data_IF_238592925951
#
_entry.id   IF_238592925951
#
_cell.length_a   1.000
_cell.length_b   1.000
_cell.length_c   1.000
_cell.angle_alpha   90.00
_cell.angle_beta   90.00
_cell.angle_gamma   90.00
#
_symmetry.space_group_name_H-M   'P 1'
#
loop_
_entity.id
_entity.type
_entity.pdbx_description
1 polymer ?
#
# COMPACT_ATOMS: atom_id res chain seq x y z
N UNK A 1 14.16 -7.15 2.08
CA UNK A 1 15.07 -6.74 3.44
C UNK A 1 14.35 -5.12 3.49
N UNK A 2 13.95 -4.70 4.51
CA UNK A 2 13.27 -3.66 4.72
C UNK A 2 14.58 -2.44 5.45
N UNK A 3 14.29 -1.24 5.32
CA UNK A 3 15.14 -0.02 5.53
C UNK A 3 14.49 0.98 5.52
N UNK A 4 14.68 2.27 6.63
CA UNK A 4 14.05 3.72 6.50
C UNK A 4 14.76 3.95 5.58
N UNK A 5 13.81 5.17 4.88
CA UNK A 5 14.28 6.02 3.69
C UNK A 5 13.94 7.22 4.60
N UNK A 6 15.26 8.14 4.41
CA UNK A 6 14.79 9.41 5.38
C UNK A 6 15.16 10.48 4.31
N UNK A 7 14.38 12.05 4.54
CA UNK A 7 14.75 12.90 3.72
C UNK A 7 15.85 13.16 3.94
N UNK A 8 16.21 14.21 2.30
CA UNK A 8 17.29 14.23 2.49
C UNK A 8 18.05 15.42 3.80
N UNK A 9 19.38 14.57 4.07
CA UNK A 9 19.78 15.81 5.11
C UNK A 9 19.00 15.82 6.26
N UNK A 10 18.23 14.72 6.50
CA UNK A 10 17.84 14.20 7.63
C UNK A 10 18.21 12.66 8.49
N UNK A 11 18.86 12.33 7.95
CA UNK A 11 19.45 10.61 7.86
C UNK A 11 19.68 10.77 9.77
N UNK A 12 19.11 9.72 10.01
CA UNK A 12 19.22 9.18 11.55
C UNK A 12 18.33 9.97 12.51
N UNK A 13 17.45 10.99 11.76
CA UNK A 13 16.38 11.40 12.51
C UNK A 13 15.12 11.05 12.59
N UNK A 14 15.10 10.15 13.72
CA UNK A 14 14.17 8.98 13.66
C UNK A 14 12.37 10.00 14.41
N UNK A 15 11.80 10.75 13.32
CA UNK A 15 10.70 10.78 13.40
C UNK A 15 9.91 11.07 12.13
N UNK A 16 8.54 11.14 12.12
CA UNK A 16 8.10 11.23 11.30
C UNK A 16 8.42 11.90 9.74
N UNK A 17 8.29 13.15 10.66
CA UNK A 17 8.67 14.31 9.44
C UNK A 17 9.94 14.40 8.87
N UNK A 18 10.85 13.62 9.06
CA UNK A 18 12.59 13.44 8.75
C UNK A 18 12.42 11.98 7.76
N UNK A 19 11.38 11.08 8.01
CA UNK A 19 11.53 9.92 7.12
C UNK A 19 10.41 10.86 5.82
N UNK A 20 11.17 9.60 4.43
CA UNK A 20 10.29 9.82 3.41
C UNK A 20 8.91 8.25 3.46
N UNK A 21 9.82 7.08 4.18
CA UNK A 21 8.92 5.89 4.28
C UNK A 21 9.44 4.94 5.20
N UNK A 22 9.38 3.41 4.68
CA UNK A 22 9.98 2.36 4.97
C UNK A 22 9.84 1.70 3.68
N UNK A 23 10.74 1.30 3.17
CA UNK A 23 11.62 0.91 1.81
C UNK A 23 11.59 -0.90 2.06
N UNK A 24 10.68 -1.52 1.33
CA UNK A 24 10.61 -3.03 1.03
C UNK A 24 10.70 -3.57 -0.25
N UNK A 25 11.34 -4.98 -0.25
CA UNK A 25 11.36 -5.35 -1.52
C UNK A 25 10.30 -5.74 -2.22
N UNK A 26 9.70 -5.99 -3.28
CA UNK A 26 8.74 -7.22 -3.74
C UNK A 26 8.80 -8.48 -4.59
N UNK A 27 8.51 -9.82 -4.66
CA UNK A 27 8.51 -10.76 -5.30
C UNK A 27 9.17 -10.15 -7.07
N UNK A 28 8.22 -9.48 -7.11
CA UNK A 28 8.32 -9.36 -8.60
C UNK A 28 9.99 -8.43 -9.45
N UNK A 29 10.64 -8.03 -8.29
CA UNK A 29 12.07 -7.54 -8.40
C UNK A 29 11.42 -6.10 -8.09
N UNK A 30 10.32 -5.47 -8.11
CA UNK A 30 10.18 -4.10 -7.38
C UNK A 30 10.47 -3.36 -6.23
N UNK A 31 10.36 -2.57 -5.47
CA UNK A 31 10.34 -1.88 -4.38
C UNK A 31 9.13 -0.94 -3.89
N UNK A 32 8.96 -1.14 -2.81
CA UNK A 32 7.74 -0.27 -2.49
C UNK A 32 8.19 0.94 -1.34
N UNK A 33 7.70 1.91 -1.31
CA UNK A 33 8.58 2.87 0.14
C UNK A 33 6.81 2.59 0.55
N UNK A 34 6.78 2.20 2.42
CA UNK A 34 5.83 2.29 2.74
C UNK A 34 5.59 3.52 3.95
N UNK A 35 4.44 4.46 4.02
CA UNK A 35 4.67 5.75 4.75
C UNK A 35 4.19 4.72 6.22
N UNK A 36 4.77 5.16 7.26
CA UNK A 36 4.54 4.07 8.47
C UNK A 36 3.51 5.29 9.05
N UNK A 37 2.25 5.44 8.63
CA UNK A 37 0.76 5.55 9.45
C UNK A 37 -0.18 4.76 8.65
N UNK A 38 -0.58 4.17 9.65
CA UNK A 38 -2.14 2.90 8.79
C UNK A 38 -3.36 3.56 9.55
N UNK A 39 -4.40 2.89 8.59
CA UNK A 39 -5.75 2.95 9.01
C UNK A 39 -6.32 1.55 9.42
N UNK A 40 -6.10 0.89 10.27
CA UNK A 40 -7.00 -0.37 10.67
C UNK A 40 -8.54 -0.58 10.45
N UNK A 41 -9.28 0.66 10.21
CA UNK A 41 -10.82 0.70 9.80
C UNK A 41 -11.40 1.09 8.90
N UNK A 42 -10.44 1.09 7.63
CA UNK A 42 -11.21 2.05 6.57
C UNK A 42 -11.75 1.03 5.61
N UNK A 43 -12.75 1.41 4.75
CA UNK A 43 -13.62 0.88 4.20
C UNK A 43 -12.95 0.98 2.78
N UNK A 44 -13.29 0.00 1.96
CA UNK A 44 -12.25 0.24 0.64
C UNK A 44 -13.66 1.05 -0.07
N UNK A 45 -15.15 0.47 -0.18
CA UNK A 45 -16.40 1.04 -0.26
C UNK A 45 -16.36 2.43 -1.19
N UNK A 46 -16.22 1.83 -2.36
CA UNK A 46 -16.67 3.10 -3.38
C UNK A 46 -18.07 3.41 -3.64
N UNK A 47 -18.71 4.88 -3.25
CA UNK A 47 -20.13 5.25 -3.50
C UNK A 47 -20.77 5.36 -4.83
N UNK A 48 -18.99 5.43 -6.00
CA UNK A 48 -19.62 5.40 -7.20
C UNK A 48 -18.77 4.11 -8.08
N UNK A 49 -19.45 3.04 -7.64
CA UNK A 49 -19.17 1.53 -7.97
C UNK A 49 -18.66 1.30 -9.36
N UNK A 50 -19.22 2.43 -10.62
CA UNK A 50 -18.89 2.16 -11.73
C UNK A 50 -17.72 3.23 -12.10
N UNK A 51 -17.21 3.71 -11.28
CA UNK A 51 -16.01 4.15 -11.75
C UNK A 51 -15.20 3.71 -11.44
N UNK A 52 -15.18 2.95 -10.69
CA UNK A 52 -14.07 1.86 -10.07
C UNK A 52 -13.25 0.50 -11.45
N UNK A 53 -12.31 1.07 -11.64
CA UNK A 53 -11.74 0.82 -13.07
C UNK A 53 -12.00 -0.68 -13.14
N UNK A 54 -13.07 -1.20 -14.21
CA UNK A 54 -12.75 -2.52 -14.18
C UNK A 54 -13.52 -3.85 -14.14
N UNK A 55 -14.65 -4.36 -14.71
CA UNK A 55 -15.81 -5.85 -13.98
C UNK A 55 -14.52 -6.61 -13.49
N UNK A 56 -14.27 -5.92 -12.63
CA UNK A 56 -13.02 -7.24 -11.26
C UNK A 56 -12.27 -7.97 -12.13
N UNK A 57 -11.12 -8.36 -11.32
CA UNK A 57 -9.91 -9.26 -12.08
C UNK A 57 -9.50 -10.16 -11.27
N UNK A 58 -8.91 -11.38 -11.82
CA UNK A 58 -8.45 -12.46 -11.24
C UNK A 58 -7.59 -12.13 -10.55
N UNK A 59 -6.90 -13.21 -9.93
CA UNK A 59 -5.99 -13.03 -8.67
C UNK A 59 -4.81 -12.72 -9.15
N UNK A 60 -4.35 -13.40 -10.15
CA UNK A 60 -3.17 -13.70 -11.23
C UNK A 60 -3.31 -12.13 -12.25
N UNK A 61 -4.17 -11.52 -12.34
CA UNK A 61 -3.69 -10.17 -12.74
C UNK A 61 -3.37 -9.18 -11.73
N UNK A 62 -4.60 -9.36 -10.94
CA UNK A 62 -4.04 -8.18 -9.45
C UNK A 62 -2.75 -8.30 -8.98
N UNK A 63 -1.83 -9.53 -8.94
CA UNK A 63 -1.22 -10.13 -8.40
C UNK A 63 0.45 -9.46 -9.87
N UNK A 64 -0.15 -9.04 -10.91
CA UNK A 64 0.55 -8.64 -12.18
C UNK A 64 0.51 -6.74 -12.06
N UNK A 65 -0.23 -6.38 -11.68
CA UNK A 65 -0.50 -5.12 -11.71
C UNK A 65 1.06 -4.38 -11.05
N UNK A 66 1.91 -3.34 -11.54
CA UNK A 66 2.93 -2.61 -11.26
C UNK A 66 2.26 -1.36 -11.21
N UNK A 67 1.09 -0.68 -10.94
CA UNK A 67 1.23 0.96 -10.85
C UNK A 67 0.02 0.52 -9.96
N UNK A 68 0.03 1.50 -8.92
CA UNK A 68 -0.63 1.50 -8.06
C UNK A 68 -2.27 2.58 -8.07
N UNK A 69 -1.16 3.60 -8.76
CA UNK A 69 -1.19 5.23 -8.89
C UNK A 69 -3.08 5.43 -9.48
N UNK A 70 -2.66 4.98 -10.79
CA UNK A 70 -4.51 4.87 -11.92
C UNK A 70 -5.40 3.83 -11.01
N UNK A 71 -5.21 2.93 -10.58
CA UNK A 71 -6.31 2.45 -9.96
C UNK A 71 -6.81 3.25 -8.24
N UNK A 72 -5.66 3.82 -7.57
CA UNK A 72 -6.23 4.64 -6.24
C UNK A 72 -6.81 5.57 -6.75
N UNK A 73 -6.48 6.36 -7.87
CA UNK A 73 -7.16 7.58 -8.37
C UNK A 73 -8.75 7.47 -8.31
N UNK A 74 -8.95 6.15 -9.28
CA UNK A 74 -10.12 6.08 -9.53
C UNK A 74 -11.22 5.48 -8.34
N UNK A 75 -10.08 4.92 -7.10
CA UNK A 75 -11.30 4.70 -6.25
C UNK A 75 -11.25 5.85 -5.46
N UNK A 76 -10.26 6.71 -5.18
CA UNK A 76 -10.59 8.25 -4.79
C UNK A 76 -11.33 9.15 -5.45
N UNK A 77 -11.28 8.80 -6.29
CA UNK A 77 -12.63 9.90 -7.89
C UNK A 77 -13.95 9.36 -7.21
N UNK A 78 -14.42 7.55 -6.79
CA UNK A 78 -15.31 6.92 -6.57
C UNK A 78 -15.70 7.05 -5.05
N UNK A 79 -14.94 7.59 -4.30
CA UNK A 79 -15.25 8.32 -3.08
C UNK A 79 -14.74 6.96 -1.66
N UNK A 80 -14.17 6.41 -2.08
CA UNK A 80 -13.13 5.34 -1.38
C UNK A 80 -12.46 6.22 0.21
N UNK A 81 -13.12 5.49 1.13
CA UNK A 81 -12.53 6.20 2.15
C UNK A 81 -10.86 5.42 2.56
N UNK A 82 -10.44 4.11 2.30
CA UNK A 82 -9.24 3.90 2.43
C UNK A 82 -7.98 4.15 1.25
N UNK A 83 -8.98 5.08 0.36
CA UNK A 83 -7.58 5.74 -0.76
C UNK A 83 -7.99 6.95 -0.41
N UNK A 84 -8.89 7.65 -0.02
CA UNK A 84 -8.56 8.61 0.51
C UNK A 84 -8.15 9.10 1.39
N UNK A 85 -7.61 7.95 2.65
CA UNK A 85 -6.37 7.78 4.13
C UNK A 85 -5.21 7.77 3.01
N UNK A 86 -4.76 6.58 2.23
CA UNK A 86 -3.76 6.42 1.52
C UNK A 86 -3.34 7.95 0.97
N UNK A 87 -4.28 8.33 0.37
CA UNK A 87 -3.73 9.47 -0.87
C UNK A 87 -3.43 11.17 -0.05
N UNK A 88 -3.66 11.04 1.40
CA UNK A 88 -3.33 12.56 2.65
C UNK A 88 -1.64 12.28 2.27
N UNK A 89 -1.19 11.26 2.12
CA UNK A 89 0.34 11.56 2.55
C UNK A 89 1.21 11.82 1.12
N UNK A 90 2.27 12.36 0.84
CA UNK A 90 2.91 12.76 -0.23
C UNK A 90 4.49 13.18 0.23
N UNK A 91 5.59 12.31 -0.65
CA UNK A 91 7.06 13.17 -0.38
C UNK A 91 7.15 13.64 -1.85
N UNK A 92 8.51 14.30 -1.50
CA UNK A 92 8.92 15.14 -2.55
C UNK A 92 9.66 14.71 -3.73
N UNK A 93 10.07 13.52 -3.18
CA UNK A 93 10.94 12.63 -3.74
C UNK A 93 10.17 11.98 -5.44
N UNK A 94 9.38 11.00 -4.38
CA UNK A 94 8.48 10.15 -4.32
C UNK A 94 7.41 9.88 -5.05
N UNK A 95 6.62 11.26 -5.02
CA UNK A 95 5.04 11.68 -5.00
C UNK A 95 4.43 10.78 -4.12
N UNK A 96 3.03 10.92 -5.17
CA UNK A 96 1.53 10.70 -3.98
C UNK A 96 1.59 9.09 -3.55
N UNK A 97 1.60 9.20 -2.02
CA UNK A 97 1.03 7.73 -1.82
C UNK A 97 -0.38 7.31 -2.16
N UNK A 98 -0.50 5.92 -2.49
CA UNK A 98 -1.77 5.52 -2.72
C UNK A 98 -2.02 3.91 -1.91
N UNK A 99 -3.16 3.12 -2.46
CA UNK A 99 -3.14 1.86 -1.77
C UNK A 99 -2.28 1.22 -2.56
N UNK A 100 -1.96 0.15 -2.03
CA UNK A 100 -0.85 -1.14 -2.61
C UNK A 100 -1.66 -1.76 -3.63
N UNK A 101 -0.80 -2.46 -4.61
CA UNK A 101 -1.08 -3.51 -5.38
C UNK A 101 -1.31 -4.73 -4.57
N UNK A 102 -2.10 -5.90 -5.32
CA UNK A 102 -2.35 -6.92 -4.05
C UNK A 102 -0.71 -7.72 -4.23
N UNK A 103 0.11 -7.62 -4.63
CA UNK A 103 1.18 -7.85 -4.52
C UNK A 103 1.93 -6.98 -3.50
N UNK A 104 2.27 -5.87 -3.60
CA UNK A 104 2.34 -4.96 -2.31
C UNK A 104 1.85 -5.37 -1.18
N UNK A 105 0.51 -5.45 -1.18
CA UNK A 105 -0.18 -5.75 0.08
C UNK A 105 -0.06 -7.00 0.48
N UNK A 106 0.46 -8.23 0.07
CA UNK A 106 0.94 -9.45 0.35
C UNK A 106 2.23 -9.46 0.97
N UNK A 107 3.11 -8.62 0.28
CA UNK A 107 4.39 -8.65 0.60
C UNK A 107 4.73 -7.61 2.12
N UNK A 108 3.85 -6.48 2.51
CA UNK A 108 3.64 -5.71 3.75
C UNK A 108 3.18 -6.84 4.76
N UNK A 109 2.26 -8.21 4.44
CA UNK A 109 1.62 -9.03 5.15
C UNK A 109 3.12 -9.72 6.15
N UNK A 110 3.73 -10.34 4.94
CA UNK A 110 5.12 -11.09 5.11
C UNK A 110 5.92 -10.54 5.38
N UNK A 111 6.13 -9.13 5.46
CA UNK A 111 7.06 -8.35 6.54
C UNK A 111 6.71 -8.03 7.06
N UNK A 112 5.84 -7.73 7.92
CA UNK A 112 5.01 -6.92 9.10
C UNK A 112 5.89 -7.03 10.05
N UNK A 113 6.60 -8.18 10.97
CA UNK A 113 7.59 -8.04 11.90
C UNK A 113 8.63 -7.41 11.60
N UNK A 114 10.02 -7.20 10.55
CA UNK A 114 10.48 -6.36 9.93
C UNK A 114 9.79 -4.65 9.89
N UNK A 115 8.85 -4.56 9.52
CA UNK A 115 8.15 -3.33 9.50
C UNK A 115 8.02 -2.83 10.51
N UNK A 116 7.44 -3.34 10.78
CA UNK A 116 7.00 -2.48 12.67
C UNK A 116 8.49 -2.43 13.56
N UNK A 117 9.30 -3.50 13.26
CA UNK A 117 10.00 -3.15 14.16
C UNK A 117 11.24 -1.88 13.48
N UNK A 118 11.02 -1.57 12.48
CA UNK A 118 12.08 -0.35 11.99
C UNK A 118 11.07 1.07 12.19
N UNK A 119 9.33 0.43 12.68
CA UNK A 119 8.36 1.69 12.66
C UNK A 119 8.30 2.18 13.82
N UNK A 120 8.67 1.23 15.18
CA UNK A 120 9.17 1.23 16.15
C UNK A 120 10.33 2.25 16.43
N UNK A 121 10.86 2.21 15.50
CA UNK A 121 12.63 3.16 15.32
C UNK A 121 12.09 4.66 15.49
N UNK A 122 10.71 5.17 14.63
CA UNK A 122 10.38 6.23 14.14
C UNK A 122 9.17 7.01 15.05
N UNK A 123 9.62 7.70 15.82
CA UNK A 123 9.15 8.34 16.76
C UNK A 123 7.20 9.18 15.77
N UNK A 124 6.22 8.85 16.27
CA UNK A 124 5.30 8.93 15.39
C UNK A 124 4.47 7.92 14.27
N UNK A 125 5.45 7.09 14.31
CA UNK A 125 4.85 5.83 13.34
C UNK A 125 3.62 5.06 14.14
N UNK A 126 2.92 4.81 13.44
CA UNK A 126 1.92 3.43 13.63
C UNK A 126 2.33 2.23 13.04
N UNK A 127 1.55 1.33 13.97
CA UNK A 127 2.18 0.05 13.68
C UNK A 127 0.90 -0.66 12.94
N UNK A 128 1.53 -2.06 12.19
CA UNK A 128 0.48 -2.87 11.66
C UNK A 128 -0.31 -3.61 12.63
N UNK A 129 0.09 -3.70 14.13
CA UNK A 129 -0.76 -4.12 15.86
C UNK A 129 -1.51 -5.18 15.37
N UNK A 130 -0.94 -6.86 14.48
CA UNK A 130 -1.54 -8.19 15.03
C UNK A 130 -1.27 -8.65 13.30
N UNK A 131 -1.10 -10.17 13.67
CA UNK A 131 -0.78 -10.80 12.85
C UNK A 131 -2.20 -11.46 12.13
N UNK A 132 -2.91 -10.70 12.41
CA UNK A 132 -4.74 -10.44 11.95
C UNK A 132 -4.81 -9.66 11.12
N UNK A 133 -4.14 -9.03 11.00
CA UNK A 133 -4.20 -7.79 9.70
C UNK A 133 -4.64 -7.59 8.56
N UNK A 134 -5.84 -7.55 7.91
CA UNK A 134 -6.33 -7.43 6.57
C UNK A 134 -5.81 -6.41 5.78
N UNK A 135 -4.56 -6.30 4.62
CA UNK A 135 -4.56 -5.35 3.99
C UNK A 135 -5.10 -4.84 2.74
N UNK A 136 -6.04 -3.99 2.41
CA UNK A 136 -6.56 -3.57 1.55
C UNK A 136 -5.37 -3.48 0.45
N UNK A 137 -5.85 -4.04 -0.87
CA UNK A 137 -5.09 -3.65 -2.33
C UNK A 137 -5.98 -2.44 -2.80
N UNK A 138 -5.63 -1.63 -4.05
CA UNK A 138 -6.19 -0.87 -4.82
C UNK A 138 -7.15 -1.83 -6.47
N UNK A 139 -7.26 -3.35 -6.40
CA UNK A 139 -7.78 -4.14 -7.08
C UNK A 139 -9.03 -4.56 -6.82
N UNK A 140 -10.23 -4.71 -7.85
CA UNK A 140 -11.30 -5.12 -7.52
C UNK A 140 -11.32 -6.61 -7.96
N UNK A 141 -11.81 -7.46 -7.10
CA UNK A 141 -11.81 -9.21 -7.49
C UNK A 141 -13.37 -9.27 -7.99
N UNK A 142 -14.67 -8.55 -7.39
CA UNK A 142 -15.57 -8.59 -8.33
C UNK A 142 -16.43 -6.95 -8.05
N UNK A 143 -18.42 -7.05 -8.94
CA UNK A 143 -18.50 -5.92 -8.50
C UNK A 143 -18.49 -5.43 -7.03
N UNK A 144 -18.84 -5.93 -6.04
CA UNK A 144 -18.79 -5.75 -4.22
C UNK A 144 -17.80 -6.57 -3.81
N UNK A 145 -17.09 -6.57 -4.16
CA UNK A 145 -15.46 -7.80 -3.47
C UNK A 145 -14.40 -6.63 -3.83
N UNK A 146 -13.29 -6.12 -3.10
CA UNK A 146 -12.09 -6.01 -3.22
C UNK A 146 -11.17 -7.12 -2.83
N UNK A 147 -9.74 -6.86 -3.50
CA UNK A 147 -8.73 -7.89 -2.83
C UNK A 147 -8.32 -7.54 -1.75
N UNK A 148 -8.06 -8.33 -0.73
CA UNK A 148 -7.29 -8.28 0.53
C UNK A 148 -5.75 -9.24 0.76
N UNK A 149 -5.13 -9.14 1.68
CA UNK A 149 -4.06 -9.56 1.41
C UNK A 149 -4.08 -10.06 3.00
N UNK A 150 -3.72 -11.29 3.31
CA UNK A 150 -4.08 -11.74 4.73
C UNK A 150 -2.59 -12.06 5.26
N UNK A 151 -2.42 -11.34 6.45
CA UNK A 151 -0.87 -11.82 7.29
C UNK A 151 -1.04 -13.52 7.82
N UNK A 152 -2.21 -13.48 8.41
CA UNK A 152 -2.67 -14.56 9.40
C UNK A 152 -2.45 -16.10 8.64
N UNK A 153 -3.23 -16.05 7.18
CA UNK A 153 -3.40 -16.94 6.18
C UNK A 153 -2.56 -17.04 5.20
N UNK A 154 -1.35 -16.05 4.91
CA UNK A 154 -0.75 -15.92 4.27
C UNK A 154 -1.21 -15.81 2.63
N UNK A 155 -2.55 -15.97 2.15
CA UNK A 155 -2.50 -15.70 0.95
C UNK A 155 -3.51 -14.22 0.81
N UNK A 156 -3.90 -14.35 -0.83
CA UNK A 156 -5.02 -13.03 -0.93
C UNK A 156 -6.67 -13.97 -1.47
N UNK A 157 -7.30 -12.82 -0.79
CA UNK A 157 -9.18 -13.43 -1.30
C UNK A 157 -10.02 -12.22 -1.64
N UNK A 158 -10.82 -12.28 -2.05
CA UNK A 158 -11.70 -11.16 -1.71
C UNK A 158 -12.57 -10.93 -1.25
N UNK A 159 -13.00 -9.71 -0.44
CA UNK A 159 -13.55 -9.25 0.20
C UNK A 159 -14.64 -8.46 0.11
N UNK A 160 -16.02 -8.86 0.78
CA UNK A 160 -16.97 -7.37 0.59
C UNK A 160 -16.02 -6.12 1.08
N UNK A 161 -17.04 -5.13 0.25
CA UNK A 161 -16.40 -3.96 0.41
C UNK A 161 -17.28 -3.29 1.62
N UNK A 162 -17.95 -3.93 2.67
CA UNK A 162 -18.29 -3.18 4.15
C UNK A 162 -17.44 -3.25 5.19
N UNK A 163 -16.55 -4.35 4.97
CA UNK A 163 -15.61 -4.89 6.09
C UNK A 163 -14.81 -3.46 6.31
N UNK A 164 -14.00 -3.48 6.82
CA UNK A 164 -13.03 -2.49 7.70
C UNK A 164 -11.69 -3.47 7.57
N UNK A 165 -10.67 -2.73 7.08
CA UNK A 165 -9.29 -3.09 7.07
C UNK A 165 -8.43 -2.28 6.83
N UNK A 166 -6.92 -2.78 6.97
CA UNK A 166 -5.95 -1.43 6.88
C UNK A 166 -5.86 -1.14 5.39
N UNK A 167 -6.21 0.16 5.67
CA UNK A 167 -5.29 0.89 4.40
C UNK A 167 -3.55 1.36 4.66
N UNK A 168 -2.84 0.84 3.95
CA UNK A 168 -1.26 1.08 4.14
C UNK A 168 -1.00 2.13 3.15
N UNK A 169 -0.50 3.14 3.40
CA UNK A 169 -0.27 4.39 2.34
C UNK A 169 1.14 3.90 1.74
N UNK A 170 1.24 3.53 0.30
CA UNK A 170 2.56 2.72 0.16
C UNK A 170 2.58 3.60 -1.91
N UNK A 171 4.25 3.88 -2.16
CA UNK A 171 4.49 3.93 -3.57
C UNK A 171 4.83 3.31 -3.70
N UNK A 172 4.79 2.90 -5.04
CA UNK A 172 5.73 1.80 -5.90
C UNK A 172 7.27 2.56 -6.46
N UNK A 173 7.90 1.89 -6.45
CA UNK A 173 9.31 2.63 -6.76
C UNK A 173 10.07 2.06 -8.10
N UNK A 174 9.88 2.57 -9.69
CA UNK A 174 10.45 1.42 -9.91
C UNK A 174 12.12 0.98 -10.12
N UNK A 175 12.03 -0.33 -10.62
CA UNK A 175 13.09 -1.06 -10.75
C UNK A 175 14.74 -0.27 -11.08
N UNK A 176 15.29 -0.23 -10.87
CA UNK A 176 17.12 -0.02 -11.77
C UNK A 176 17.33 0.03 -12.79
N UNK A 177 16.18 -1.27 -13.38
CA UNK A 177 16.20 -1.47 -14.62
C UNK A 177 15.29 -0.21 -15.21
N UNK A 178 14.01 -0.05 -15.09
CA UNK A 178 13.10 0.91 -15.31
C UNK A 178 13.94 2.42 -15.00
N UNK A 179 14.49 2.85 -14.68
CA UNK A 179 15.27 4.04 -14.49
C UNK A 179 16.09 4.61 -15.82
N UNK A 180 16.90 3.57 -16.09
CA UNK A 180 17.64 3.50 -17.67
C UNK A 180 16.99 3.68 -18.63
N UNK A 181 15.90 3.37 -18.67
CA UNK A 181 14.99 3.28 -20.10
C UNK A 181 14.54 4.61 -19.94
N UNK A 182 14.49 5.92 -18.75
CA UNK A 182 14.20 7.21 -19.16
C UNK A 182 15.10 8.66 -19.69
N UNK A 183 15.90 7.74 -20.45
CA UNK A 183 17.26 8.53 -20.71
C UNK A 183 17.20 8.43 -22.38
#
# INVERSE_FOLDING_TARGET
MARIIYKEGLEGRNRLECVEGIEIDLLNGQRALIYPRYSNEELLDPKDRDRWLDAGISVMRALRLRDNQAATAALLKAGSPAARFATKFTSKKFGRFGLPTLLAAMEITEQEGEIDKLAREIDGADLLEDFSSYVWSCSRSKRDYGWIASGFYGYAYGCGLYHRYVAAPLVLLDTAADARLRF
#
